data_IF_489284821178
#
_entry.id   IF_489284821178
#
_cell.length_a   1.000
_cell.length_b   1.000
_cell.length_c   1.000
_cell.angle_alpha   90.00
_cell.angle_beta   90.00
_cell.angle_gamma   90.00
#
_symmetry.space_group_name_H-M   'P 1'
#
loop_
_entity.id
_entity.type
_entity.pdbx_description
1 polymer ?
#
# COMPACT_ATOMS: atom_id res chain seq x y z
N UNK A 1 74.44 -66.41 90.93
CA UNK A 1 73.91 -66.86 90.24
C UNK A 1 73.30 -65.78 88.90
N UNK A 2 74.08 -66.13 87.72
CA UNK A 2 73.60 -65.43 86.36
C UNK A 2 72.86 -65.98 85.29
N UNK A 3 71.65 -65.72 85.88
CA UNK A 3 70.39 -66.37 84.66
C UNK A 3 70.51 -65.50 83.09
N UNK A 4 70.81 -66.28 82.24
CA UNK A 4 71.07 -65.83 80.58
C UNK A 4 69.42 -65.20 80.45
N UNK A 5 69.59 -64.04 79.61
CA UNK A 5 68.04 -63.85 79.03
C UNK A 5 68.48 -63.23 77.78
N UNK A 6 67.64 -64.05 77.02
CA UNK A 6 67.04 -63.98 75.48
C UNK A 6 66.79 -62.28 74.91
N UNK A 7 67.49 -61.83 74.38
CA UNK A 7 67.19 -60.80 73.78
C UNK A 7 67.03 -60.80 72.40
N UNK A 8 66.13 -60.45 72.21
CA UNK A 8 65.47 -60.70 70.08
C UNK A 8 65.69 -58.98 69.95
N UNK A 9 66.46 -58.82 68.64
CA UNK A 9 66.65 -58.28 67.64
C UNK A 9 66.02 -58.50 66.69
N UNK A 10 64.98 -57.71 66.28
CA UNK A 10 63.85 -57.42 64.97
C UNK A 10 64.36 -56.50 64.10
N UNK A 11 65.13 -56.79 62.73
CA UNK A 11 65.63 -56.15 61.66
C UNK A 11 64.11 -55.99 60.78
N UNK A 12 63.54 -54.64 60.81
CA UNK A 12 62.17 -54.88 60.00
C UNK A 12 62.76 -53.83 58.48
N UNK A 13 62.61 -54.87 57.63
CA UNK A 13 62.53 -54.08 56.02
C UNK A 13 62.08 -52.93 55.60
N UNK A 14 62.73 -52.04 55.38
CA UNK A 14 62.16 -50.79 54.49
C UNK A 14 61.81 -51.09 53.56
N UNK A 15 60.83 -51.31 52.61
CA UNK A 15 60.27 -51.30 51.42
C UNK A 15 59.84 -49.54 51.21
N UNK A 16 60.70 -49.17 50.11
CA UNK A 16 60.40 -47.90 48.97
C UNK A 16 59.37 -48.28 48.36
N UNK A 17 58.51 -47.31 48.27
CA UNK A 17 57.57 -47.49 47.14
C UNK A 17 58.01 -46.78 46.17
N UNK A 18 57.77 -46.92 44.54
CA UNK A 18 58.39 -46.07 43.32
C UNK A 18 56.78 -46.03 42.91
N UNK A 19 56.47 -44.79 42.28
CA UNK A 19 55.03 -44.28 41.74
C UNK A 19 55.35 -43.35 40.67
N UNK A 20 55.03 -43.35 39.04
CA UNK A 20 55.53 -42.72 38.20
C UNK A 20 54.44 -41.96 38.18
N UNK A 21 54.18 -40.18 38.07
CA UNK A 21 53.37 -39.50 37.48
C UNK A 21 52.56 -39.37 36.50
N UNK A 22 51.11 -39.70 36.62
CA UNK A 22 51.05 -39.35 35.39
C UNK A 22 51.21 -37.49 34.61
N UNK A 23 51.20 -37.51 33.40
CA UNK A 23 51.47 -36.33 32.86
C UNK A 23 50.35 -35.93 31.66
N UNK A 24 48.89 -34.63 31.91
CA UNK A 24 47.85 -34.76 31.17
C UNK A 24 48.16 -33.71 30.71
N UNK A 25 47.58 -34.06 29.33
CA UNK A 25 47.57 -32.54 28.32
C UNK A 25 46.31 -32.48 28.14
N UNK A 26 46.01 -31.11 28.08
CA UNK A 26 44.52 -31.09 27.64
C UNK A 26 44.77 -29.56 26.97
N UNK A 27 43.72 -29.57 25.60
CA UNK A 27 43.93 -28.54 24.76
C UNK A 27 42.73 -27.95 24.81
N UNK A 28 42.21 -26.82 24.71
CA UNK A 28 41.38 -25.86 24.28
C UNK A 28 41.42 -25.43 23.12
N UNK A 29 40.14 -25.87 22.14
CA UNK A 29 40.11 -25.70 20.86
C UNK A 29 39.96 -23.98 20.41
N UNK A 30 39.84 -23.28 19.29
CA UNK A 30 39.76 -21.68 19.44
C UNK A 30 37.71 -22.03 19.25
N UNK A 31 37.41 -21.06 19.65
CA UNK A 31 35.80 -20.52 19.71
C UNK A 31 35.53 -19.96 17.87
N UNK A 32 34.10 -21.16 17.72
CA UNK A 32 33.70 -20.85 16.38
C UNK A 32 32.96 -19.24 16.60
N UNK A 33 32.50 -18.98 15.62
CA UNK A 33 31.72 -17.32 15.35
C UNK A 33 31.00 -17.09 14.36
N UNK A 34 29.55 -17.65 14.70
CA UNK A 34 29.20 -17.24 13.09
C UNK A 34 28.09 -15.96 13.03
N UNK A 35 28.14 -15.06 12.10
CA UNK A 35 27.08 -14.11 12.04
C UNK A 35 26.38 -14.31 10.79
N UNK A 36 25.00 -13.76 11.10
CA UNK A 36 23.91 -13.99 9.98
C UNK A 36 23.03 -12.94 10.01
N UNK A 37 22.95 -12.20 8.91
CA UNK A 37 22.40 -10.68 8.71
C UNK A 37 21.20 -11.22 7.60
N UNK A 38 19.81 -11.38 8.14
CA UNK A 38 18.94 -11.58 7.00
C UNK A 38 18.54 -10.76 6.81
N UNK A 39 18.07 -10.33 5.68
CA UNK A 39 17.29 -9.24 4.68
C UNK A 39 16.48 -8.27 5.51
N UNK A 40 16.39 -7.13 5.23
CA UNK A 40 15.21 -6.30 5.64
C UNK A 40 14.01 -6.76 5.09
N UNK A 41 12.84 -6.07 5.91
CA UNK A 41 11.35 -6.81 5.28
C UNK A 41 10.94 -5.00 5.64
N UNK A 42 10.24 -4.76 4.03
CA UNK A 42 10.01 -3.28 4.23
C UNK A 42 8.05 -3.40 3.74
N UNK A 43 7.41 -2.73 4.37
CA UNK A 43 6.38 -2.94 4.70
C UNK A 43 5.83 -1.36 3.96
N UNK A 44 5.27 -0.78 3.23
CA UNK A 44 4.50 0.57 2.96
C UNK A 44 3.11 0.12 3.45
N UNK A 45 2.24 1.11 4.46
CA UNK A 45 1.42 1.27 3.92
C UNK A 45 0.67 3.19 3.19
N UNK A 46 -0.09 2.77 2.45
CA UNK A 46 -0.56 3.66 1.67
C UNK A 46 -1.93 4.04 1.86
N UNK A 47 -2.54 5.05 1.50
CA UNK A 47 -4.11 5.44 1.92
C UNK A 47 -3.92 6.08 0.28
N UNK A 48 -5.58 5.19 -0.57
CA UNK A 48 -5.44 5.45 -2.24
C UNK A 48 -6.21 7.21 -2.07
N UNK A 49 -5.86 7.53 -3.08
CA UNK A 49 -5.90 8.91 -3.22
C UNK A 49 -7.49 9.22 -4.02
N UNK A 50 -8.18 10.09 -3.23
CA UNK A 50 -9.41 10.46 -3.78
C UNK A 50 -9.61 11.24 -5.13
N UNK A 51 -10.20 10.70 -5.94
CA UNK A 51 -10.85 11.52 -7.41
C UNK A 51 -12.11 11.94 -7.18
N UNK A 52 -12.21 13.21 -7.07
CA UNK A 52 -13.84 14.00 -7.20
C UNK A 52 -14.02 14.20 -8.57
N UNK A 53 -15.12 14.26 -9.48
CA UNK A 53 -14.75 15.07 -10.85
C UNK A 53 -16.31 15.24 -10.94
N UNK A 54 -16.40 16.39 -11.32
CA UNK A 54 -17.50 17.17 -11.46
C UNK A 54 -18.14 16.81 -13.15
N UNK A 55 -19.20 16.07 -12.97
CA UNK A 55 -19.40 15.30 -14.53
C UNK A 55 -20.82 16.04 -14.77
N UNK A 56 -21.46 17.33 -14.45
CA UNK A 56 -22.48 17.74 -14.82
C UNK A 56 -22.75 18.13 -16.10
N UNK A 57 -22.02 18.01 -16.63
CA UNK A 57 -21.71 18.38 -18.41
C UNK A 57 -21.77 17.16 -18.89
N UNK A 58 -20.59 16.13 -18.27
CA UNK A 58 -21.16 14.65 -19.29
C UNK A 58 -22.75 14.24 -19.10
N UNK A 59 -23.34 14.28 -17.95
CA UNK A 59 -24.98 14.41 -17.95
C UNK A 59 -25.44 14.73 -18.74
N UNK A 60 -25.48 16.54 -18.61
CA UNK A 60 -26.21 17.03 -19.82
C UNK A 60 -26.15 16.47 -20.79
N UNK A 61 -24.79 16.16 -21.78
CA UNK A 61 -24.49 15.62 -23.04
C UNK A 61 -25.45 14.19 -23.16
N UNK A 62 -25.95 13.67 -22.37
CA UNK A 62 -27.01 12.36 -22.28
C UNK A 62 -28.11 12.76 -22.42
N UNK A 63 -28.47 14.07 -22.27
CA UNK A 63 -29.92 14.54 -21.72
C UNK A 63 -30.07 14.03 -20.40
N UNK A 64 -29.44 13.94 -19.38
CA UNK A 64 -29.55 13.40 -18.06
C UNK A 64 -29.49 14.93 -17.00
N UNK A 65 -30.18 15.56 -17.49
CA UNK A 65 -29.82 16.67 -17.00
C UNK A 65 -30.53 17.32 -15.52
N UNK A 66 -30.07 18.01 -14.66
CA UNK A 66 -31.49 18.62 -13.24
C UNK A 66 -32.11 19.60 -13.92
N UNK A 67 -33.43 18.76 -13.53
CA UNK A 67 -35.18 19.33 -13.64
C UNK A 67 -35.40 20.93 -14.08
N UNK A 68 -34.69 22.00 -13.30
CA UNK A 68 -34.57 23.32 -13.44
C UNK A 68 -33.18 23.31 -14.74
N UNK A 69 -32.59 22.89 -15.23
CA UNK A 69 -32.41 23.31 -16.74
C UNK A 69 -32.71 23.01 -17.96
N UNK A 70 -33.10 21.37 -17.73
CA UNK A 70 -34.55 21.10 -18.58
C UNK A 70 -35.09 21.79 -18.69
N UNK A 71 -35.57 22.68 -17.77
CA UNK A 71 -37.11 23.55 -18.09
C UNK A 71 -36.57 24.84 -18.63
N UNK A 72 -35.38 25.26 -18.36
CA UNK A 72 -34.84 26.48 -18.60
C UNK A 72 -34.78 26.08 -20.32
N UNK A 73 -33.79 25.30 -20.90
CA UNK A 73 -33.42 24.61 -21.64
C UNK A 73 -34.91 24.95 -23.05
N UNK A 74 -35.84 24.30 -22.36
CA UNK A 74 -37.41 23.72 -23.01
C UNK A 74 -37.76 25.31 -22.98
N UNK A 75 -38.21 26.34 -22.08
CA UNK A 75 -38.66 27.40 -22.05
C UNK A 75 -37.56 28.46 -23.40
N UNK A 76 -36.38 28.25 -23.24
CA UNK A 76 -35.73 29.18 -24.24
C UNK A 76 -35.94 28.67 -25.60
N UNK A 77 -36.10 27.48 -25.88
CA UNK A 77 -36.40 26.78 -27.22
C UNK A 77 -37.94 27.11 -27.60
N UNK A 78 -38.99 27.33 -26.72
CA UNK A 78 -39.90 27.65 -26.93
C UNK A 78 -40.42 29.29 -26.68
N UNK A 79 -39.06 30.24 -26.37
CA UNK A 79 -39.60 31.29 -26.80
C UNK A 79 -38.81 31.95 -27.95
N UNK A 80 -37.74 30.86 -28.55
CA UNK A 80 -37.23 31.06 -29.90
C UNK A 80 -38.48 30.84 -31.13
N UNK A 81 -39.40 29.67 -30.86
CA UNK A 81 -40.32 29.44 -31.41
C UNK A 81 -41.21 30.27 -31.74
N UNK A 82 -41.73 30.97 -30.61
CA UNK A 82 -42.49 32.17 -30.93
C UNK A 82 -42.09 33.06 -31.90
N UNK A 83 -41.19 33.63 -31.44
CA UNK A 83 -40.02 34.84 -32.38
C UNK A 83 -40.00 34.51 -33.53
N UNK A 84 -39.85 33.01 -33.95
CA UNK A 84 -39.70 32.43 -35.58
C UNK A 84 -40.81 32.65 -36.13
N UNK A 85 -42.03 32.25 -35.61
CA UNK A 85 -43.37 32.57 -35.95
C UNK A 85 -43.52 33.92 -36.12
N UNK A 86 -43.41 34.90 -34.93
CA UNK A 86 -43.70 36.19 -35.52
C UNK A 86 -43.02 36.48 -36.80
N UNK A 87 -41.93 36.27 -36.77
CA UNK A 87 -41.02 36.95 -38.05
C UNK A 87 -41.69 36.09 -38.94
N UNK A 88 -42.27 35.04 -39.19
CA UNK A 88 -42.54 34.58 -40.53
C UNK A 88 -44.06 35.06 -40.79
N UNK A 89 -44.45 35.39 -39.95
CA UNK A 89 -45.80 36.28 -40.14
C UNK A 89 -46.12 37.47 -40.71
N UNK A 90 -45.35 37.91 -39.88
CA UNK A 90 -44.97 39.57 -40.69
C UNK A 90 -44.47 39.50 -41.66
N UNK A 91 -44.11 38.99 -42.18
CA UNK A 91 -42.85 38.66 -43.58
C UNK A 91 -44.37 38.33 -44.65
N UNK A 92 -45.02 36.99 -44.40
CA UNK A 92 -46.51 37.10 -44.94
C UNK A 92 -47.03 37.93 -44.67
N UNK A 93 -47.44 38.41 -44.26
CA UNK A 93 -48.14 40.12 -43.77
C UNK A 93 -47.76 40.93 -45.01
N UNK A 94 -46.58 41.33 -45.05
CA UNK A 94 -46.41 42.24 -46.27
C UNK A 94 -46.10 41.64 -47.06
N UNK A 95 -46.26 40.48 -47.70
CA UNK A 95 -46.30 39.92 -49.01
C UNK A 95 -47.89 39.74 -49.46
N UNK A 96 -48.65 39.69 -48.14
CA UNK A 96 -50.33 39.70 -48.85
C UNK A 96 -50.77 41.07 -49.04
N UNK A 97 -50.06 42.17 -48.43
CA UNK A 97 -50.46 43.46 -48.76
C UNK A 97 -49.76 44.07 -50.14
N UNK A 98 -49.16 43.21 -50.72
CA UNK A 98 -48.37 44.10 -51.46
C UNK A 98 -48.37 42.98 -53.00
N UNK A 99 -49.40 42.10 -52.98
CA UNK A 99 -49.89 41.59 -54.15
C UNK A 99 -50.79 42.35 -55.32
N UNK A 100 -51.14 43.56 -54.84
CA UNK A 100 -51.60 44.39 -55.97
C UNK A 100 -50.25 45.33 -56.41
N UNK A 101 -49.38 44.50 -56.15
CA UNK A 101 -48.03 45.23 -57.27
C UNK A 101 -47.92 44.19 -58.35
N UNK A 102 -48.17 42.93 -58.23
CA UNK A 102 -47.77 41.88 -58.93
C UNK A 102 -47.28 40.65 -58.56
N UNK A 103 -46.61 40.80 -57.13
CA UNK A 103 -46.08 40.02 -56.68
C UNK A 103 -46.81 37.97 -56.70
N UNK A 104 -45.56 37.64 -57.27
CA UNK A 104 -45.90 36.12 -57.30
C UNK A 104 -45.80 35.09 -55.71
N UNK A 105 -46.97 34.85 -55.57
CA UNK A 105 -47.16 34.29 -53.98
C UNK A 105 -46.32 33.21 -53.56
#
# INVERSE_FOLDING_TARGET
>A
MRIPQLRMEATYAKLAISSERARLDITQPPAEMTIEQPPADMRIAAIPARLTIDQTEAWAAVNNKHVFRLIEDAAADGRQAVLDFIERAAIQGDELMRIEYGGDP
#
